data_IF_203386723804
#
_entry.id   IF_203386723804
#
_cell.length_a   1.000
_cell.length_b   1.000
_cell.length_c   1.000
_cell.angle_alpha   90.00
_cell.angle_beta   90.00
_cell.angle_gamma   90.00
#
_symmetry.space_group_name_H-M   'P 1'
#
loop_
_entity.id
_entity.type
_entity.pdbx_description
1 polymer ?
#
# COMPACT_ATOMS: atom_id res chain seq x y z
N UNK A 1 -78.01 2.08 1.52
CA UNK A 1 -76.70 2.41 1.10
C UNK A 1 -75.37 1.82 1.76
N UNK A 2 -74.87 1.11 0.79
CA UNK A 2 -73.82 0.00 1.50
C UNK A 2 -72.72 0.94 1.18
N UNK A 3 -71.76 0.56 2.54
CA UNK A 3 -70.55 1.46 2.01
C UNK A 3 -69.38 0.47 1.96
N UNK A 4 -68.82 0.54 0.21
CA UNK A 4 -67.23 -0.31 0.23
C UNK A 4 -66.35 0.66 0.82
N UNK A 5 -66.05 -0.64 2.14
CA UNK A 5 -64.59 -0.09 2.34
C UNK A 5 -63.08 -0.50 1.60
N UNK A 6 -62.59 0.69 1.26
CA UNK A 6 -61.59 -0.08 0.74
C UNK A 6 -60.54 -0.50 0.75
N UNK A 7 -59.77 -1.68 1.32
CA UNK A 7 -58.79 -2.41 1.71
C UNK A 7 -57.23 -1.74 0.77
N UNK A 8 -56.87 -0.85 1.43
CA UNK A 8 -55.43 0.02 0.94
C UNK A 8 -54.40 -1.43 1.16
N UNK A 9 -53.98 -2.35 -0.07
CA UNK A 9 -53.08 -3.33 0.60
C UNK A 9 -51.45 -2.44 1.08
N UNK A 10 -51.61 -2.62 2.51
CA UNK A 10 -49.52 -2.36 2.82
C UNK A 10 -48.79 -3.69 1.91
N UNK A 11 -48.65 -3.98 0.86
CA UNK A 11 -47.46 -4.49 0.81
C UNK A 11 -46.44 -3.77 -0.58
N UNK A 12 -46.08 -2.42 0.28
CA UNK A 12 -44.64 -2.39 -0.24
C UNK A 12 -43.43 -2.45 0.87
N UNK A 13 -42.82 -4.31 0.88
CA UNK A 13 -42.11 -4.29 1.79
C UNK A 13 -40.92 -3.93 0.31
N UNK A 14 -40.28 -2.83 1.50
CA UNK A 14 -38.89 -2.30 1.16
C UNK A 14 -37.98 -3.48 1.12
N UNK A 15 -37.77 -3.69 -0.20
CA UNK A 15 -36.67 -4.88 -0.21
C UNK A 15 -35.07 -3.92 0.15
N UNK A 16 -34.48 -4.07 1.10
CA UNK A 16 -33.55 -3.79 1.50
C UNK A 16 -32.96 -4.16 0.78
N UNK A 17 -31.85 -3.82 -0.42
CA UNK A 17 -30.61 -4.61 -0.97
C UNK A 17 -29.57 -4.48 0.44
N UNK A 18 -29.30 -5.78 0.46
CA UNK A 18 -28.73 -5.98 1.70
C UNK A 18 -27.19 -5.72 0.59
N UNK A 19 -26.28 -4.92 1.46
CA UNK A 19 -25.03 -4.07 1.14
C UNK A 19 -24.57 -5.38 0.78
N UNK A 20 -23.78 -5.64 0.49
CA UNK A 20 -22.98 -6.32 -0.17
C UNK A 20 -21.38 -5.40 0.07
N UNK A 21 -20.83 -5.93 1.26
CA UNK A 21 -19.45 -5.75 1.52
C UNK A 21 -18.61 -6.52 0.95
N UNK A 22 -17.74 -6.19 0.39
CA UNK A 22 -16.33 -6.50 -0.78
C UNK A 22 -15.48 -6.54 0.07
N UNK A 23 -14.69 -7.51 0.77
CA UNK A 23 -13.54 -7.08 1.31
C UNK A 23 -12.52 -7.61 -0.01
N UNK A 24 -11.06 -6.84 0.24
CA UNK A 24 -10.21 -6.33 -0.57
C UNK A 24 -8.82 -6.99 -0.34
N UNK A 25 -8.20 -7.43 -0.23
CA UNK A 25 -6.80 -8.52 0.17
C UNK A 25 -5.80 -7.14 -0.55
N UNK A 26 -4.82 -6.93 0.02
CA UNK A 26 -3.34 -6.40 -0.97
C UNK A 26 -2.22 -7.09 -0.04
N UNK A 27 -1.33 -7.56 -0.50
CA UNK A 27 -0.51 -8.25 -0.12
C UNK A 27 1.14 -7.93 -0.29
N UNK A 28 1.86 -7.48 0.38
CA UNK A 28 3.49 -6.70 -0.14
C UNK A 28 4.46 -7.75 0.86
N UNK A 29 5.39 -7.75 0.34
CA UNK A 29 6.67 -8.87 0.44
C UNK A 29 8.52 -7.99 -0.25
N UNK A 30 9.00 -8.19 0.78
CA UNK A 30 10.01 -8.31 -0.43
C UNK A 30 10.76 -9.02 -0.28
N UNK A 31 11.06 -9.74 -1.63
CA UNK A 31 11.17 -11.09 -1.61
C UNK A 31 12.77 -11.58 -1.82
N UNK A 32 13.82 -11.05 -1.49
CA UNK A 32 14.97 -11.01 -1.49
C UNK A 32 15.52 -12.25 -2.16
N UNK A 33 15.32 -12.30 -3.60
CA UNK A 33 14.91 -12.96 -4.64
C UNK A 33 14.02 -13.56 -4.76
N UNK A 34 12.94 -13.64 -5.48
CA UNK A 34 11.50 -14.34 -5.87
C UNK A 34 12.17 -15.71 -6.49
N UNK A 35 12.75 -15.73 -7.45
CA UNK A 35 12.91 -16.78 -8.41
C UNK A 35 13.14 -18.49 -7.64
N UNK A 36 13.83 -18.51 -6.99
CA UNK A 36 14.09 -19.82 -5.71
C UNK A 36 12.86 -19.72 -4.34
N UNK A 37 12.09 -18.88 -4.87
CA UNK A 37 11.08 -18.97 -3.95
C UNK A 37 9.46 -19.25 -4.96
N UNK A 38 9.25 -19.26 -5.82
CA UNK A 38 8.02 -19.38 -6.29
C UNK A 38 7.32 -20.11 -6.25
N UNK A 39 7.45 -21.58 -5.27
CA UNK A 39 6.52 -22.40 -5.22
C UNK A 39 5.84 -21.79 -3.93
N UNK A 40 6.64 -21.46 -2.88
CA UNK A 40 5.90 -20.28 -1.77
C UNK A 40 5.39 -19.46 -1.89
N UNK A 41 6.09 -18.66 -2.87
CA UNK A 41 5.36 -17.64 -3.21
C UNK A 41 3.74 -17.99 -4.10
N UNK A 42 3.86 -18.74 -4.76
CA UNK A 42 2.10 -19.60 -4.95
C UNK A 42 1.27 -20.15 -3.71
N UNK A 43 1.88 -20.45 -3.25
CA UNK A 43 1.43 -21.15 -1.57
C UNK A 43 0.51 -19.92 -0.69
N UNK A 44 1.42 -18.94 -0.82
CA UNK A 44 0.88 -17.60 -0.42
C UNK A 44 -0.07 -17.06 -1.19
N UNK A 45 -0.15 -16.78 -2.41
CA UNK A 45 -1.16 -16.35 -3.38
C UNK A 45 -2.57 -17.05 -3.05
N UNK A 46 -2.17 -18.47 -2.98
CA UNK A 46 -3.67 -19.18 -2.70
C UNK A 46 -3.86 -19.10 -1.60
N UNK A 47 -2.89 -18.87 -0.20
CA UNK A 47 -3.64 -19.07 1.18
C UNK A 47 -4.22 -17.67 1.03
N UNK A 48 -3.91 -16.41 0.92
CA UNK A 48 -4.40 -15.14 0.92
C UNK A 48 -5.55 -14.23 0.31
N UNK A 49 -5.19 -15.34 -0.95
CA UNK A 49 -6.01 -14.76 -2.37
C UNK A 49 -6.29 -13.17 -2.47
N UNK A 50 -5.32 -12.43 -2.63
CA UNK A 50 -5.31 -11.12 -2.85
C UNK A 50 -5.40 -10.73 -4.07
N UNK A 51 -6.32 -9.01 -4.27
CA UNK A 51 -6.59 -8.82 -5.08
C UNK A 51 -5.48 -7.85 -5.87
N UNK A 52 -4.50 -7.33 -5.20
CA UNK A 52 -3.39 -6.99 -5.71
C UNK A 52 -2.19 -7.57 -4.81
N UNK A 53 -1.02 -7.74 -5.27
CA UNK A 53 0.19 -7.92 -4.42
C UNK A 53 1.61 -7.19 -4.96
N UNK A 54 2.39 -6.79 -4.11
CA UNK A 54 3.78 -6.08 -4.11
C UNK A 54 4.49 -6.74 -3.78
N UNK A 55 6.01 -6.81 -4.54
CA UNK A 55 7.02 -7.26 -4.10
C UNK A 55 8.33 -6.48 -4.67
N UNK A 56 9.16 -6.63 -3.86
CA UNK A 56 10.24 -5.50 -3.65
C UNK A 56 11.21 -7.03 -3.76
N UNK A 57 12.82 -6.10 -4.18
CA UNK A 57 13.67 -7.36 -4.76
C UNK A 57 13.40 -8.68 -5.00
N UNK A 58 13.20 -8.41 -6.09
CA UNK A 58 12.61 -9.51 -7.11
C UNK A 58 14.38 -10.37 -7.79
N UNK A 59 15.44 -9.57 -8.02
CA UNK A 59 16.52 -10.05 -8.55
C UNK A 59 16.52 -10.85 -9.95
N UNK A 60 14.85 -10.34 -10.51
CA UNK A 60 14.90 -10.95 -11.74
C UNK A 60 15.69 -10.05 -12.88
N UNK A 61 16.05 -10.84 -13.56
CA UNK A 61 17.03 -10.05 -14.83
C UNK A 61 16.08 -9.54 -15.74
N UNK A 62 16.26 -8.56 -16.88
CA UNK A 62 15.19 -7.45 -17.37
C UNK A 62 14.21 -8.32 -17.90
N UNK A 63 14.87 -9.64 -18.76
CA UNK A 63 13.73 -10.33 -19.28
C UNK A 63 13.00 -11.37 -18.36
N UNK A 64 13.45 -11.43 -17.67
CA UNK A 64 12.67 -12.61 -16.45
C UNK A 64 11.36 -12.05 -16.21
N UNK A 65 10.58 -13.40 -16.02
CA UNK A 65 9.02 -13.11 -15.37
C UNK A 65 8.74 -14.02 -14.09
N UNK A 66 7.82 -13.57 -13.36
CA UNK A 66 7.48 -14.47 -12.35
C UNK A 66 6.55 -15.74 -13.17
N UNK A 67 7.04 -16.82 -12.65
CA UNK A 67 6.09 -17.86 -13.11
C UNK A 67 5.76 -19.32 -12.19
N UNK A 68 4.44 -19.01 -11.89
CA UNK A 68 3.65 -19.69 -11.11
C UNK A 68 2.59 -19.97 -11.54
N UNK A 69 2.26 -21.23 -10.98
CA UNK A 69 0.60 -21.59 -11.35
C UNK A 69 -0.79 -20.46 -10.93
N UNK A 70 -0.84 -19.97 -10.29
CA UNK A 70 -1.63 -18.53 -9.76
C UNK A 70 -1.45 -17.48 -10.56
N UNK A 71 0.02 -17.08 -10.85
CA UNK A 71 0.78 -16.09 -11.78
C UNK A 71 -0.41 -15.98 -12.78
N UNK A 72 -1.04 -16.42 -13.44
CA UNK A 72 -1.78 -16.42 -14.80
C UNK A 72 -3.45 -15.60 -14.50
N UNK A 73 -3.63 -15.72 -13.21
CA UNK A 73 -4.75 -14.99 -12.89
C UNK A 73 -4.75 -13.54 -12.46
N UNK A 74 -3.31 -13.06 -12.89
CA UNK A 74 -2.78 -11.40 -12.29
C UNK A 74 -2.81 -10.94 -13.87
N UNK A 75 -2.61 -9.62 -13.46
CA UNK A 75 -2.26 -8.53 -14.80
C UNK A 75 -0.64 -8.29 -14.06
N UNK A 76 0.63 -8.84 -14.42
CA UNK A 76 1.70 -8.80 -13.95
C UNK A 76 2.67 -7.63 -14.13
N UNK A 77 3.09 -6.15 -13.85
CA UNK A 77 4.08 -5.40 -14.38
C UNK A 77 5.30 -5.41 -13.32
N UNK A 78 6.06 -4.82 -13.94
CA UNK A 78 7.37 -5.23 -13.60
C UNK A 78 8.43 -4.12 -14.05
N UNK A 79 9.46 -4.03 -12.91
CA UNK A 79 10.47 -2.92 -13.24
C UNK A 79 11.62 -3.88 -12.85
N UNK A 80 11.85 -4.59 -13.83
CA UNK A 80 13.87 -5.51 -13.88
C UNK A 80 14.62 -4.40 -13.79
N UNK A 81 15.87 -4.25 -13.04
CA UNK A 81 17.18 -3.54 -13.50
C UNK A 81 18.01 -4.04 -14.58
N UNK A 82 18.28 -3.61 -14.90
CA UNK A 82 18.82 -3.42 -16.46
C UNK A 82 19.90 -3.23 -16.79
N UNK A 83 20.76 -2.85 -15.40
CA UNK A 83 21.97 -2.88 -15.68
C UNK A 83 23.31 -3.13 -14.39
N UNK A 84 22.24 -3.75 -12.90
CA UNK A 84 22.86 -4.21 -12.13
C UNK A 84 22.02 -5.77 -11.10
N UNK A 85 23.16 -6.46 -10.80
CA UNK A 85 22.17 -6.91 -9.66
C UNK A 85 21.58 -6.90 -8.75
N UNK A 86 20.37 -7.24 -8.49
CA UNK A 86 19.75 -7.58 -7.14
C UNK A 86 18.21 -6.42 -7.51
N UNK A 87 18.09 -5.60 -6.28
CA UNK A 87 16.35 -5.15 -6.65
C UNK A 87 15.39 -5.19 -7.40
N UNK A 88 14.37 -4.89 -8.36
CA UNK A 88 13.48 -5.08 -8.82
C UNK A 88 12.21 -5.00 -8.41
N UNK A 89 11.33 -4.60 -8.87
CA UNK A 89 9.72 -4.40 -8.10
C UNK A 89 8.90 -5.58 -9.18
N UNK A 90 7.92 -6.00 -8.96
CA UNK A 90 6.55 -6.68 -9.35
C UNK A 90 5.54 -6.01 -8.64
N UNK A 91 4.62 -5.83 -8.95
CA UNK A 91 3.08 -5.50 -8.74
C UNK A 91 2.10 -6.28 -9.51
N UNK A 92 1.00 -7.21 -9.23
CA UNK A 92 0.31 -7.83 -9.90
C UNK A 92 -0.92 -8.07 -9.37
N UNK A 93 -1.74 -7.12 -10.15
CA UNK A 93 -3.51 -6.88 -10.14
C UNK A 93 -3.81 -8.07 -11.17
N UNK A 94 -5.01 -8.70 -9.85
CA UNK A 94 -6.31 -9.72 -10.35
C UNK A 94 -6.88 -9.00 -11.58
N UNK A 95 -6.92 -10.39 -12.89
CA UNK A 95 -7.71 -10.17 -13.99
C UNK A 95 -9.03 -9.71 -13.83
N UNK A 96 -9.82 -9.71 -12.95
CA UNK A 96 -11.22 -9.69 -12.44
C UNK A 96 -11.19 -7.90 -12.03
N UNK A 97 -10.44 -7.50 -12.18
CA UNK A 97 -10.01 -6.22 -12.07
C UNK A 97 -9.58 -4.89 -13.40
N UNK A 98 -9.71 -4.08 -13.48
CA UNK A 98 -9.53 -3.65 -14.95
C UNK A 98 -7.77 -2.41 -14.04
N UNK A 99 -7.04 -2.71 -14.43
CA UNK A 99 -5.57 -2.44 -14.30
C UNK A 99 -4.54 -1.55 -15.49
N UNK A 100 -3.94 -0.75 -15.32
CA UNK A 100 -3.02 0.37 -16.45
C UNK A 100 -2.01 0.84 -16.07
N UNK A 101 -0.58 0.45 -16.34
CA UNK A 101 0.72 1.16 -16.32
C UNK A 101 0.16 2.72 -16.40
N UNK A 102 0.53 3.11 -15.44
CA UNK A 102 0.55 4.88 -15.15
C UNK A 102 2.28 5.37 -15.32
N UNK A 103 2.86 4.65 -15.11
CA UNK A 103 4.23 5.49 -14.67
C UNK A 103 5.10 4.27 -13.84
N UNK A 104 6.55 4.04 -14.39
CA UNK A 104 7.58 3.16 -14.00
C UNK A 104 8.66 4.13 -13.90
N UNK A 105 9.62 3.97 -12.77
CA UNK A 105 11.14 4.72 -12.56
C UNK A 105 12.14 3.95 -13.68
N UNK A 106 13.15 3.82 -12.71
CA UNK A 106 14.77 3.13 -13.17
C UNK A 106 15.47 2.28 -12.46
N UNK A 107 16.50 1.87 -12.84
CA UNK A 107 17.71 1.45 -11.81
C UNK A 107 17.66 2.62 -10.79
N UNK A 108 17.19 3.53 -10.38
CA UNK A 108 18.02 4.67 -9.92
C UNK A 108 16.94 4.97 -8.84
N UNK A 109 15.05 4.98 -9.66
CA UNK A 109 14.19 4.88 -8.37
C UNK A 109 13.23 3.93 -9.12
N UNK A 110 13.37 2.86 -8.35
CA UNK A 110 12.56 1.55 -8.20
C UNK A 110 11.30 1.80 -7.93
N UNK A 111 10.39 2.32 -8.34
CA UNK A 111 9.22 2.58 -8.23
C UNK A 111 8.33 2.49 -9.58
N UNK A 112 6.86 1.31 -9.16
CA UNK A 112 6.14 0.98 -10.36
C UNK A 112 4.48 1.25 -9.93
N UNK A 113 4.14 2.52 -10.84
CA UNK A 113 2.48 2.71 -10.19
C UNK A 113 1.89 2.23 -11.41
N UNK A 114 0.74 1.80 -11.06
CA UNK A 114 -0.88 1.02 -11.61
C UNK A 114 -1.87 2.12 -11.14
N UNK A 115 -2.72 1.95 -12.28
CA UNK A 115 -4.15 2.47 -11.70
C UNK A 115 -4.93 1.52 -11.99
N UNK A 116 -6.01 0.90 -10.93
CA UNK A 116 -6.47 0.03 -10.51
C UNK A 116 -7.90 0.22 -10.64
N UNK A 117 -8.90 -0.11 -11.17
CA UNK A 117 -10.49 0.11 -10.50
C UNK A 117 -10.51 -0.80 -10.17
N UNK A 118 -11.18 -0.26 -8.35
CA UNK A 118 -11.32 -1.00 -7.30
C UNK A 118 -13.11 -0.88 -7.53
N UNK A 119 -13.43 -1.66 -7.61
CA UNK A 119 -14.77 -1.49 -7.77
C UNK A 119 -15.47 0.10 -8.73
N UNK A 120 -16.02 0.57 -8.67
CA UNK A 120 -15.75 2.08 -9.16
C UNK A 120 -14.94 3.21 -8.85
N UNK A 121 -14.08 3.11 -8.11
CA UNK A 121 -13.00 4.02 -7.78
C UNK A 121 -11.54 3.72 -8.15
N UNK A 122 -11.06 4.68 -8.87
CA UNK A 122 -10.21 4.60 -9.45
C UNK A 122 -8.66 4.83 -8.20
N UNK A 123 -8.01 3.96 -8.12
CA UNK A 123 -7.21 3.78 -7.13
C UNK A 123 -6.23 3.35 -7.88
N UNK A 124 -4.87 4.67 -7.66
CA UNK A 124 -2.95 4.38 -7.72
C UNK A 124 -2.46 3.47 -6.86
N UNK A 125 -2.15 2.34 -7.34
CA UNK A 125 -1.02 1.34 -6.90
C UNK A 125 0.05 1.11 -7.01
N UNK A 126 0.85 1.51 -5.68
CA UNK A 126 2.43 1.93 -5.91
C UNK A 126 2.76 1.07 -5.39
N UNK A 127 4.08 0.18 -5.99
CA UNK A 127 5.16 -1.04 -5.58
C UNK A 127 6.66 0.35 -5.39
N UNK A 128 7.05 0.02 -4.47
CA UNK A 128 8.18 0.74 -4.26
C UNK A 128 9.29 0.21 -3.19
N UNK A 129 10.64 0.47 -3.75
CA UNK A 129 12.11 0.08 -3.45
C UNK A 129 12.90 0.76 -2.90
N UNK A 130 12.98 1.63 -1.98
CA UNK A 130 13.85 2.26 -1.31
C UNK A 130 15.30 2.23 -1.67
N UNK A 131 15.90 3.04 -1.81
CA UNK A 131 17.40 3.40 -1.94
C UNK A 131 18.08 2.77 -0.89
N UNK A 132 19.19 1.94 -0.35
CA UNK A 132 19.93 1.83 0.83
C UNK A 132 20.43 2.72 1.59
N UNK A 133 20.28 2.35 2.62
CA UNK A 133 21.09 3.72 3.98
C UNK A 133 22.66 4.64 3.01
N UNK A 134 23.34 3.28 2.61
CA UNK A 134 24.81 4.16 1.53
C UNK A 134 24.72 4.19 0.16
N UNK A 135 23.41 5.20 -0.38
CA UNK A 135 23.22 5.36 -1.22
C UNK A 135 23.41 6.61 -1.54
N UNK A 136 23.80 7.29 -2.65
CA UNK A 136 24.35 8.83 -2.97
C UNK A 136 23.14 9.48 -2.31
N UNK A 137 22.91 10.28 -1.83
CA UNK A 137 21.95 11.46 -1.25
C UNK A 137 21.42 11.99 -2.91
N UNK A 138 21.63 12.22 -4.27
CA UNK A 138 21.23 12.38 -5.02
C UNK A 138 19.92 11.35 -5.60
N UNK A 139 20.74 9.68 -5.51
CA UNK A 139 19.37 8.84 -5.58
C UNK A 139 18.89 8.72 -4.60
N UNK A 140 18.71 9.13 -3.41
CA UNK A 140 17.48 9.22 -2.47
C UNK A 140 16.57 10.08 -2.58
N UNK A 141 17.25 11.39 -2.78
CA UNK A 141 16.12 12.67 -3.61
C UNK A 141 14.97 12.28 -4.65
N UNK A 142 16.33 11.88 -5.74
CA UNK A 142 15.09 11.11 -6.98
C UNK A 142 14.03 10.32 -6.42
N UNK A 143 14.06 9.16 -5.58
CA UNK A 143 12.94 8.34 -5.41
C UNK A 143 12.12 9.32 -4.48
N UNK A 144 12.50 9.82 -3.60
CA UNK A 144 11.12 10.66 -2.69
C UNK A 144 10.41 12.01 -3.74
N UNK A 145 11.42 12.53 -4.52
CA UNK A 145 10.70 13.66 -5.68
C UNK A 145 9.75 12.47 -6.55
N UNK A 146 10.26 11.12 -7.33
CA UNK A 146 9.52 10.32 -7.86
C UNK A 146 7.94 10.23 -7.16
N UNK A 147 7.76 9.25 -5.82
CA UNK A 147 6.74 10.16 -4.97
C UNK A 147 5.68 10.40 -4.73
N UNK A 148 6.93 12.36 -4.66
CA UNK A 148 5.78 13.06 -4.53
C UNK A 148 5.10 13.53 -5.78
N UNK A 149 5.74 13.09 -6.56
CA UNK A 149 4.84 13.64 -8.06
C UNK A 149 3.90 13.02 -8.84
N UNK A 150 4.11 11.02 -8.02
CA UNK A 150 2.99 10.09 -7.62
C UNK A 150 1.42 10.78 -7.18
N UNK A 151 2.00 11.14 -5.64
CA UNK A 151 1.08 11.55 -4.39
C UNK A 151 0.00 12.92 -5.48
N UNK A 152 0.85 13.75 -5.96
CA UNK A 152 0.69 15.09 -6.41
C UNK A 152 -0.46 14.85 -7.58
N UNK A 153 -0.12 13.32 -8.14
CA UNK A 153 -0.85 13.11 -9.26
C UNK A 153 -2.26 12.64 -8.85
N UNK A 154 -2.20 11.75 -8.14
CA UNK A 154 -3.59 11.33 -7.74
C UNK A 154 -3.89 12.16 -6.99
N UNK A 155 -3.91 13.17 -6.37
CA UNK A 155 -4.84 13.90 -5.71
C UNK A 155 -5.51 14.89 -7.10
N UNK A 156 -4.74 15.61 -7.92
CA UNK A 156 -5.47 16.20 -8.89
C UNK A 156 -6.04 15.21 -9.97
N UNK A 157 -6.02 13.60 -10.01
CA UNK A 157 -6.75 13.05 -10.74
C UNK A 157 -7.88 12.64 -9.75
N UNK A 158 -7.67 12.90 -8.81
CA UNK A 158 -8.53 12.37 -7.34
C UNK A 158 -9.05 10.81 -7.30
N UNK A 159 -7.61 10.21 -7.82
CA UNK A 159 -6.96 8.79 -7.42
C UNK A 159 -7.20 8.33 -5.37
N UNK A 160 -7.62 7.42 -5.40
CA UNK A 160 -7.56 6.89 -3.83
C UNK A 160 -5.51 6.35 -4.25
N UNK A 161 -5.23 6.54 -3.16
CA UNK A 161 -3.32 6.01 -3.24
C UNK A 161 -3.51 4.97 -2.40
N UNK A 162 -3.03 3.94 -3.14
CA UNK A 162 -1.90 3.11 -1.75
C UNK A 162 -0.78 2.55 -2.15
N UNK A 163 0.52 2.51 -1.29
CA UNK A 163 1.72 2.87 -1.51
C UNK A 163 2.20 1.57 -0.46
N UNK A 164 2.52 0.21 -1.27
CA UNK A 164 3.37 -0.75 -0.49
C UNK A 164 5.52 -0.29 -0.75
N UNK A 165 5.78 -0.31 0.25
CA UNK A 165 7.36 -0.25 0.20
C UNK A 165 7.98 -1.11 0.90
N UNK A 166 9.61 -1.35 0.70
CA UNK A 166 10.28 -1.23 1.17
C UNK A 166 11.59 -0.10 1.11
N UNK A 167 10.90 0.54 2.17
CA UNK A 167 11.59 2.15 2.32
C UNK A 167 13.16 1.78 2.36
N UNK A 168 13.84 0.74 2.60
CA UNK A 168 15.63 0.34 3.88
C UNK A 168 15.33 1.90 4.62
N UNK A 169 14.74 2.14 5.64
CA UNK A 169 14.47 3.30 6.63
C UNK A 169 14.13 3.09 7.81
N UNK A 170 14.64 3.37 8.69
CA UNK A 170 14.29 3.75 10.10
C UNK A 170 13.81 4.67 10.37
N UNK A 171 12.67 4.77 10.52
CA UNK A 171 11.89 6.20 10.91
C UNK A 171 12.17 6.61 12.52
N UNK A 172 12.53 5.61 13.04
CA UNK A 172 12.65 5.96 14.53
C UNK A 172 10.94 6.29 15.14
N UNK A 173 11.06 6.49 16.48
CA UNK A 173 10.28 7.11 17.66
C UNK A 173 9.53 8.28 17.11
N UNK A 174 9.96 9.50 16.49
CA UNK A 174 8.93 10.09 16.13
C UNK A 174 7.92 9.47 14.88
N UNK A 175 7.95 8.56 14.56
CA UNK A 175 6.85 8.04 13.59
C UNK A 175 6.01 6.76 14.22
N UNK A 176 6.92 5.88 14.89
CA UNK A 176 5.96 4.66 15.28
C UNK A 176 7.33 4.78 16.78
N UNK A 177 5.92 4.73 17.81
CA UNK A 177 6.83 4.95 19.48
C UNK A 177 7.38 3.52 19.86
N UNK A 178 7.22 2.36 18.89
CA UNK A 178 8.09 1.54 19.81
C UNK A 178 9.17 0.96 18.30
N UNK A 179 9.39 1.71 17.65
CA UNK A 179 10.59 1.26 16.94
C UNK A 179 11.89 0.84 17.30
N UNK A 180 12.04 0.17 16.89
CA UNK A 180 13.61 -0.51 18.03
C UNK A 180 14.72 0.21 17.11
N UNK A 181 14.81 1.17 16.49
CA UNK A 181 15.59 1.52 15.75
C UNK A 181 16.02 2.99 15.39
N UNK A 182 17.38 3.52 15.83
CA UNK A 182 17.12 4.75 15.60
C UNK A 182 16.62 5.68 14.29
N UNK A 183 16.20 6.71 13.80
CA UNK A 183 16.21 7.41 12.65
C UNK A 183 17.42 7.64 11.93
N UNK A 184 17.44 7.32 10.57
CA UNK A 184 18.50 7.27 10.17
C UNK A 184 18.66 8.00 8.74
N UNK A 185 18.94 8.55 7.76
CA UNK A 185 18.93 9.50 6.77
C UNK A 185 17.68 8.97 5.99
N UNK A 186 17.91 7.95 5.77
CA UNK A 186 16.07 7.71 5.09
C UNK A 186 14.95 7.50 5.65
N UNK A 187 14.77 7.76 7.31
CA UNK A 187 13.87 7.68 7.40
C UNK A 187 13.48 9.26 8.15
N UNK A 188 14.66 9.93 8.19
CA UNK A 188 14.47 11.62 7.85
C UNK A 188 14.01 12.39 6.99
N UNK A 189 14.19 11.54 5.62
CA UNK A 189 14.00 12.03 4.57
C UNK A 189 12.12 11.36 4.15
N UNK A 190 12.17 10.33 4.44
CA UNK A 190 10.58 9.86 4.75
C UNK A 190 9.88 10.53 5.63
N UNK A 191 10.32 10.78 7.07
CA UNK A 191 9.38 11.67 7.63
C UNK A 191 8.96 13.58 7.16
N UNK A 192 10.37 13.87 6.36
CA UNK A 192 9.75 15.17 5.85
C UNK A 192 9.20 15.13 4.41
N UNK A 193 8.95 13.92 3.56
CA UNK A 193 8.14 13.43 2.52
C UNK A 193 6.24 13.41 3.33
N UNK A 194 6.44 12.54 4.65
CA UNK A 194 5.23 13.06 5.27
C UNK A 194 4.56 14.23 5.49
N UNK A 195 5.77 15.24 6.30
CA UNK A 195 5.37 16.34 6.70
C UNK A 195 4.78 17.54 5.24
N UNK A 196 5.53 17.17 4.34
CA UNK A 196 5.22 17.81 2.98
C UNK A 196 3.74 17.24 2.81
N UNK A 197 3.61 16.23 2.68
CA UNK A 197 2.37 15.50 2.34
C UNK A 197 1.19 14.76 3.65
N UNK A 198 0.55 16.01 4.03
CA UNK A 198 -0.35 15.87 4.99
C UNK A 198 -1.28 15.30 5.06
N UNK A 199 -1.81 14.69 3.82
CA UNK A 199 -3.00 13.44 3.31
C UNK A 199 -3.00 12.42 3.60
N UNK A 200 -0.98 11.83 3.76
CA UNK A 200 -1.00 10.76 3.56
C UNK A 200 -0.98 9.96 5.41
N UNK A 201 -1.33 8.89 5.28
CA UNK A 201 -1.37 8.26 6.00
C UNK A 201 -0.51 6.77 6.19
N UNK A 202 0.52 6.38 7.03
CA UNK A 202 1.13 5.29 7.53
C UNK A 202 0.23 4.49 7.95
N UNK A 203 -0.35 3.30 7.73
CA UNK A 203 -0.83 2.25 8.01
C UNK A 203 -0.37 1.38 9.23
N UNK A 204 0.76 1.32 9.20
CA UNK A 204 1.45 0.46 10.23
C UNK A 204 1.18 1.97 11.67
N UNK A 205 1.11 2.69 11.66
CA UNK A 205 0.57 3.70 12.84
C UNK A 205 -0.67 3.71 13.74
N UNK A 206 -1.30 3.00 12.59
CA UNK A 206 -3.20 3.00 13.31
C UNK A 206 -2.94 1.71 13.68
N UNK A 207 -3.98 2.04 14.87
CA UNK A 207 -4.37 0.35 16.37
C UNK A 207 -5.13 -0.51 14.81
N UNK A 208 -5.79 -0.11 13.74
CA UNK A 208 -6.00 -1.56 12.78
C UNK A 208 -4.52 -2.53 12.39
N UNK A 209 -3.65 -2.12 12.98
CA UNK A 209 -2.37 -2.75 12.41
C UNK A 209 -2.09 -3.63 13.87
N UNK A 210 -1.80 -5.21 13.19
CA UNK A 210 -1.52 -5.81 14.14
C UNK A 210 0.08 -6.51 13.71
N UNK A 211 0.65 -6.39 14.56
CA UNK A 211 2.45 -6.33 14.51
C UNK A 211 2.74 -5.00 14.00
N UNK A 212 4.43 -5.44 14.34
CA UNK A 212 5.44 -4.15 14.14
C UNK A 212 6.33 -4.43 13.42
N UNK A 213 7.19 -5.14 13.50
CA UNK A 213 8.80 -6.25 13.12
C UNK A 213 8.11 -6.37 12.13
N UNK A 214 8.70 -5.59 10.79
CA UNK A 214 8.71 -5.68 9.81
C UNK A 214 9.52 -7.00 8.62
N UNK A 215 10.57 -6.71 9.32
CA UNK A 215 12.02 -7.26 9.39
C UNK A 215 12.64 -7.94 10.35
N UNK A 216 13.26 -9.40 10.50
CA UNK A 216 13.92 -9.99 11.73
C UNK A 216 14.72 -11.03 10.89
N UNK A 217 16.24 -10.59 11.11
CA UNK A 217 17.20 -11.12 10.96
C UNK A 217 18.03 -11.76 12.18
N UNK A 218 17.93 -13.70 12.05
CA UNK A 218 18.51 -13.98 13.14
C UNK A 218 20.44 -13.97 12.56
N UNK A 219 21.62 -13.79 13.49
CA UNK A 219 22.45 -13.56 13.49
C UNK A 219 23.37 -14.11 14.64
N UNK A 220 24.46 -15.26 14.85
CA UNK A 220 24.93 -15.86 15.81
C UNK A 220 24.77 -15.62 16.95
N UNK A 221 24.80 -14.57 16.98
CA UNK A 221 24.70 -14.11 19.20
C UNK A 221 24.17 -13.05 18.87
N UNK A 222 22.90 -12.48 18.25
CA UNK A 222 21.75 -11.55 18.07
C UNK A 222 20.77 -11.61 16.97
N UNK A 223 19.48 -11.28 17.45
CA UNK A 223 18.46 -10.99 16.55
C UNK A 223 18.30 -9.29 15.90
N UNK A 224 18.81 -9.18 14.99
CA UNK A 224 18.40 -8.19 14.19
C UNK A 224 17.08 -7.61 14.01
N UNK A 225 16.06 -6.62 14.49
CA UNK A 225 14.61 -6.49 14.16
C UNK A 225 14.66 -4.78 13.63
N UNK A 226 14.03 -4.54 13.06
CA UNK A 226 13.49 -3.24 12.15
C UNK A 226 12.34 -3.30 11.43
N UNK A 227 11.44 -2.39 11.33
CA UNK A 227 10.78 -1.70 10.41
C UNK A 227 10.83 -0.90 9.23
N UNK A 228 10.91 -1.83 8.25
CA UNK A 228 11.48 -0.77 7.13
C UNK A 228 10.30 -1.61 5.65
N UNK A 229 9.16 -1.97 5.83
CA UNK A 229 8.13 -2.33 5.06
C UNK A 229 6.97 -1.56 5.40
N UNK A 230 6.39 -0.76 5.01
CA UNK A 230 5.11 -0.22 5.23
C UNK A 230 4.30 0.01 3.85
N UNK A 231 3.14 0.32 4.54
CA UNK A 231 1.73 0.94 3.67
C UNK A 231 1.45 2.00 3.94
N UNK A 232 1.34 2.96 3.07
CA UNK A 232 0.84 3.90 3.15
C UNK A 232 -0.78 4.74 2.73
N UNK A 233 -1.16 5.04 2.82
CA UNK A 233 -2.75 5.62 2.01
C UNK A 233 -2.67 7.00 2.23
N UNK A 234 -4.08 7.56 1.15
CA UNK A 234 -4.26 8.66 1.09
C UNK A 234 -5.78 9.06 1.80
N UNK A 235 -5.96 10.37 2.83
CA UNK A 235 -7.22 10.28 3.24
C UNK A 235 -8.39 9.50 2.19
N UNK A 236 -8.38 9.31 1.38
CA UNK A 236 -9.64 8.75 0.44
C UNK A 236 -10.21 7.38 0.77
N UNK A 237 -8.55 6.79 0.53
CA UNK A 237 -8.64 5.14 0.85
C UNK A 237 -8.66 4.96 2.27
N UNK A 238 -8.28 5.88 3.06
CA UNK A 238 -8.41 5.77 5.08
C UNK A 238 -9.66 4.99 5.29
N UNK A 239 -10.87 5.23 4.72
CA UNK A 239 -12.45 4.59 5.11
C UNK A 239 -12.49 3.61 4.91
N UNK A 240 -11.83 3.39 4.05
CA UNK A 240 -12.12 2.02 3.27
C UNK A 240 -10.88 0.94 4.28
N UNK A 241 -10.22 0.71 4.96
CA UNK A 241 -9.45 0.31 6.03
C UNK A 241 -9.97 -0.43 7.03
N UNK A 242 -9.91 -1.77 7.07
CA UNK A 242 -10.37 -2.25 8.08
C UNK A 242 -9.39 -3.14 8.99
N UNK A 243 -8.20 -4.22 8.14
CA UNK A 243 -7.01 -4.14 8.83
C UNK A 243 -5.88 -4.24 7.98
N UNK A 244 -4.35 -3.79 9.28
CA UNK A 244 -3.15 -4.76 8.64
C UNK A 244 -2.41 -5.37 9.55
N UNK A 245 -1.87 -6.69 8.55
CA UNK A 245 -1.19 -7.67 9.50
C UNK A 245 0.11 -7.65 9.15
N UNK A 246 1.20 -7.15 9.94
CA UNK A 246 2.72 -8.19 9.64
C UNK A 246 2.77 -9.35 10.21
N UNK A 247 3.26 -9.82 9.46
CA UNK A 247 3.85 -11.66 9.54
C UNK A 247 4.48 -11.92 10.27
N UNK A 248 4.32 -11.55 11.53
CA UNK A 248 5.72 -11.87 12.53
C UNK A 248 5.77 -13.11 12.83
N UNK A 249 4.91 -14.05 12.88
CA UNK A 249 4.57 -16.04 12.85
C UNK A 249 5.65 -16.21 11.76
N UNK A 250 5.41 -15.35 10.70
CA UNK A 250 6.31 -16.17 9.17
C UNK A 250 5.51 -17.20 8.80
N UNK A 251 4.02 -17.09 9.25
CA UNK A 251 2.82 -18.04 8.08
C UNK A 251 2.78 -17.65 6.58
N UNK A 252 3.66 -16.44 6.35
CA UNK A 252 3.13 -16.15 4.91
C UNK A 252 4.99 -16.11 4.51
N UNK A 253 5.76 -16.89 4.88
CA UNK A 253 7.30 -16.70 4.66
C UNK A 253 7.70 -16.90 2.96
N UNK A 254 8.37 -16.69 2.45
CA UNK A 254 8.99 -17.05 1.30
C UNK A 254 10.23 -17.92 1.54
N UNK A 255 10.40 -18.81 0.98
CA UNK A 255 10.87 -19.72 1.66
C UNK A 255 11.89 -20.65 0.25
N UNK A 256 13.17 -20.72 0.02
CA UNK A 256 13.86 -21.77 -0.99
C UNK A 256 13.75 -23.19 -0.54
N UNK A 257 12.63 -23.42 -0.85
CA UNK A 257 12.41 -25.30 -0.88
C UNK A 257 13.26 -26.58 -1.67
N UNK A 258 14.16 -25.45 -2.66
CA UNK A 258 15.76 -26.22 -3.20
C UNK A 258 16.85 -26.37 -2.33
N UNK A 259 16.62 -25.20 -1.40
CA UNK A 259 17.41 -25.14 -1.17
C UNK A 259 17.48 -26.31 0.48
N UNK A 260 16.45 -26.32 1.36
CA UNK A 260 15.52 -26.88 2.43
C UNK A 260 15.80 -28.13 2.33
N UNK A 261 15.45 -29.34 0.52
CA UNK A 261 15.81 -30.34 0.14
C UNK A 261 16.95 -30.78 0.05
N UNK A 262 18.09 -30.49 -0.59
CA UNK A 262 19.28 -30.43 -0.82
C UNK A 262 20.15 -30.13 0.62
N UNK A 263 19.94 -29.45 1.49
CA UNK A 263 21.28 -29.08 2.84
C UNK A 263 20.10 -29.27 3.91
N UNK A 264 18.89 -29.26 3.97
CA UNK A 264 18.38 -29.17 5.41
C UNK A 264 18.29 -27.91 5.65
N UNK A 265 18.59 -26.91 4.97
CA UNK A 265 18.69 -25.67 5.62
C UNK A 265 17.89 -24.52 5.06
N UNK A 266 17.36 -23.99 6.34
CA UNK A 266 16.13 -23.19 5.70
C UNK A 266 17.13 -22.01 5.14
N UNK A 267 16.69 -21.46 3.51
CA UNK A 267 16.61 -20.20 3.30
C UNK A 267 15.68 -19.27 2.98
N UNK A 268 15.42 -18.19 3.88
CA UNK A 268 14.14 -17.44 3.89
C UNK A 268 14.30 -15.96 3.59
N UNK A 269 13.22 -15.33 3.07
CA UNK A 269 13.60 -13.74 2.79
C UNK A 269 13.71 -13.11 4.89
N UNK A 270 14.01 -12.26 5.16
CA UNK A 270 14.24 -11.74 6.54
C UNK A 270 13.35 -10.73 6.78
N UNK A 271 12.12 -10.49 5.64
CA UNK A 271 11.46 -9.49 5.47
C UNK A 271 9.83 -10.40 5.91
N UNK A 272 9.05 -10.03 7.05
CA UNK A 272 7.68 -10.45 7.38
C UNK A 272 7.01 -9.76 5.92
N UNK A 273 5.70 -10.57 6.10
CA UNK A 273 4.63 -10.66 4.86
C UNK A 273 3.82 -9.42 5.03
N UNK A 274 3.18 -8.54 4.61
CA UNK A 274 2.27 -7.23 5.23
C UNK A 274 1.02 -7.68 4.01
N UNK A 275 -0.59 -8.01 5.20
CA UNK A 275 -1.30 -8.00 4.59
C UNK A 275 -2.63 -6.98 4.61
N UNK A 276 -2.89 -6.23 4.12
CA UNK A 276 -3.38 -5.33 4.26
C UNK A 276 -5.49 -5.67 3.36
N UNK A 277 -6.23 -5.28 4.42
CA UNK A 277 -8.02 -5.58 4.53
C UNK A 277 -8.23 -4.31 4.19
N UNK A 278 -9.35 -4.14 2.86
CA UNK A 278 -9.95 -3.11 2.49
C UNK A 278 -11.59 -3.87 2.43
N UNK A 279 -12.22 -2.66 3.15
CA UNK A 279 -13.60 -2.95 2.59
C UNK A 279 -14.40 -2.04 2.16
N UNK A 280 -14.71 -2.40 1.15
CA UNK A 280 -15.85 -1.38 -0.17
C UNK A 280 -17.18 -1.86 -0.11
N UNK A 281 -17.88 -0.76 0.07
CA UNK A 281 -19.46 -0.70 0.27
C UNK A 281 -19.83 -0.94 -0.61
N UNK A 282 -20.63 -1.75 -1.51
CA UNK A 282 -21.05 -1.55 -3.01
C UNK A 282 -22.31 -0.86 -2.65
N UNK A 283 -22.82 0.28 -3.49
CA UNK A 283 -23.95 1.08 -3.22
C UNK A 283 -24.10 2.66 -2.57
N UNK A 284 -23.42 2.55 -1.53
CA UNK A 284 -23.55 4.40 -1.13
C UNK A 284 -23.12 4.87 -2.34
N UNK A 285 -24.10 5.86 -2.64
CA UNK A 285 -23.99 7.11 -3.42
C UNK A 285 -22.89 7.39 -3.05
N UNK A 286 -22.06 7.73 -3.87
CA UNK A 286 -21.25 8.95 -3.47
C UNK A 286 -21.50 10.22 -2.29
N UNK A 287 -20.58 10.57 -1.42
CA UNK A 287 -21.33 11.35 -0.62
C UNK A 287 -20.51 12.47 -1.45
N UNK A 288 -21.75 13.70 -1.55
CA UNK A 288 -21.28 14.59 -2.59
C UNK A 288 -20.47 15.54 -2.64
N UNK A 289 -19.28 15.33 -3.10
CA UNK A 289 -18.09 15.74 -3.02
C UNK A 289 -18.39 16.87 -2.90
N UNK A 290 -19.05 17.68 -3.65
CA UNK A 290 -19.40 19.51 -4.08
C UNK A 290 -19.68 19.82 -2.54
N UNK A 291 -20.38 19.23 -1.54
CA UNK A 291 -21.09 19.63 -0.18
C UNK A 291 -19.72 19.78 0.77
N UNK A 292 -18.68 18.76 0.52
CA UNK A 292 -17.77 19.11 1.53
C UNK A 292 -16.89 19.75 1.43
N UNK A 293 -16.31 19.68 0.17
CA UNK A 293 -14.85 20.58 -0.39
C UNK A 293 -15.93 22.15 -0.53
N UNK A 294 -17.47 22.37 -0.55
CA UNK A 294 -17.78 23.87 -0.18
C UNK A 294 -17.73 23.94 0.99
N UNK A 295 -18.02 23.15 1.74
CA UNK A 295 -17.84 23.28 3.54
C UNK A 295 -16.60 23.94 3.99
N UNK A 296 -15.33 23.01 3.34
CA UNK A 296 -14.04 23.04 4.20
C UNK A 296 -13.67 24.55 3.63
N UNK A 297 -14.04 24.93 2.22
CA UNK A 297 -13.54 26.11 1.38
C UNK A 297 -14.42 26.87 2.31
N UNK A 298 -15.33 26.76 2.15
CA UNK A 298 -16.15 27.80 3.08
C UNK A 298 -15.59 28.37 4.72
N UNK A 299 -15.76 27.30 5.49
CA UNK A 299 -14.98 27.65 7.14
C UNK A 299 -13.58 27.91 6.81
N UNK A 300 -13.00 27.41 5.87
CA UNK A 300 -11.56 28.20 5.72
C UNK A 300 -11.36 29.59 5.25
N UNK A 301 -12.18 29.68 4.27
CA UNK A 301 -12.11 31.15 3.67
C UNK A 301 -12.63 32.54 5.10
N UNK A 302 -13.71 31.65 5.95
CA UNK A 302 -14.32 32.25 6.76
C UNK A 302 -13.43 32.57 7.67
N UNK A 303 -12.42 31.38 8.12
CA UNK A 303 -11.41 31.75 9.31
C UNK A 303 -10.11 32.65 8.92
N UNK A 304 -10.01 32.39 7.69
CA UNK A 304 -9.00 33.50 6.76
C UNK A 304 -9.14 34.75 7.06
N UNK A 305 -10.53 35.02 6.72
CA UNK A 305 -11.09 36.61 6.65
C UNK A 305 -11.31 37.32 8.04
N UNK A 306 -11.72 36.30 8.99
CA UNK A 306 -11.54 36.63 10.63
C UNK A 306 -9.94 37.09 11.26
N UNK A 307 -8.93 36.02 10.59
CA UNK A 307 -7.96 36.06 10.96
C UNK A 307 -7.08 37.43 10.19
N UNK A 308 -7.53 37.57 8.89
CA UNK A 308 -6.63 38.79 8.29
C UNK A 308 -7.51 40.02 8.67
N UNK A 309 -8.95 40.05 8.96
CA UNK A 309 -9.50 41.62 9.54
C UNK A 309 -8.88 41.71 11.24
N UNK A 310 -8.61 40.61 12.05
CA UNK A 310 -7.84 40.78 13.13
C UNK A 310 -6.74 41.03 13.38
N UNK A 311 -5.80 41.02 12.15
CA UNK A 311 -4.73 41.68 12.42
C UNK A 311 -4.60 43.08 11.49
N UNK A 312 -5.59 43.20 10.77
CA UNK A 312 -5.92 45.08 10.39
C UNK A 312 -6.57 45.49 11.35
N UNK A 313 -7.11 45.41 12.32
CA UNK A 313 -7.71 45.95 13.51
C UNK A 313 -6.31 46.49 14.59
N UNK A 314 -5.34 45.36 13.98
CA UNK A 314 -4.48 45.60 15.50
C UNK A 314 -3.06 46.92 14.62
N UNK A 315 -3.32 47.36 13.67
CA UNK A 315 -2.21 48.18 13.00
C UNK A 315 -3.28 49.59 13.08
#
# INVERSE_FOLDING_TARGET
>A
MKQKKVKLSRKRVQKRNKIKNKCFKIFGINSAGIKSKLKSFNDILKKIQPKIWMVQETKLKPHEKISCALINEFQVYYLNRQGMQGGGVALGVSKDLESTLIKEGNDETEVLSVKVLLEEIPVRAIAAYGPQENAPMEKKNKFWEFLETEVNDAEIEGDGLIIQMDGNLHAGSKLITNDPNKQNTNGRLFCEFLERNPQLIVVNTLNLCEGLITRRRELENRTEEAILDFFIVNEQMRTYLRTMKVDEEKELNLINLAQLKKNNRIIETDHNGLVLEMELELGRNKPEREEMFNLRNKACQEAFYEETNNIMKSY
#
